data_IF_319730137862
#
_entry.id   IF_319730137862
#
_cell.length_a   1.000
_cell.length_b   1.000
_cell.length_c   1.000
_cell.angle_alpha   90.00
_cell.angle_beta   90.00
_cell.angle_gamma   90.00
#
_symmetry.space_group_name_H-M   'P 1'
#
loop_
_entity.id
_entity.type
_entity.pdbx_description
1 polymer ?
#
# COMPACT_ATOMS: atom_id res chain seq x y z
N UNK A 1 -12.21 -2.33 6.12
CA UNK A 1 -11.85 -3.51 6.00
C UNK A 1 -11.03 -3.98 7.55
N UNK A 2 -10.14 -3.18 7.85
CA UNK A 2 -9.65 -3.49 8.84
C UNK A 2 -9.87 -3.70 10.41
N UNK A 3 -11.66 -2.55 10.67
CA UNK A 3 -12.63 -3.47 12.19
C UNK A 3 -13.11 -4.81 12.23
N UNK A 4 -13.34 -4.74 10.79
CA UNK A 4 -13.99 -5.89 10.18
C UNK A 4 -13.03 -7.47 10.49
N UNK A 5 -12.14 -7.24 10.60
CA UNK A 5 -10.99 -8.31 10.19
C UNK A 5 -10.22 -8.37 11.63
N UNK A 6 -10.89 -7.80 12.28
CA UNK A 6 -10.37 -7.82 13.80
C UNK A 6 -8.58 -6.90 13.87
N UNK A 7 -8.42 -6.42 13.04
CA UNK A 7 -6.78 -5.56 13.32
C UNK A 7 -7.23 -4.67 14.34
N UNK A 8 -8.36 -4.24 15.22
CA UNK A 8 -8.25 -3.49 16.20
C UNK A 8 -8.07 -3.99 17.59
N UNK A 9 -8.12 -5.47 17.56
CA UNK A 9 -8.03 -6.42 18.73
C UNK A 9 -6.33 -6.70 18.32
N UNK A 10 -5.48 -7.25 17.26
CA UNK A 10 -4.74 -6.82 16.96
C UNK A 10 -3.41 -4.98 17.62
N UNK A 11 -3.61 -4.56 17.10
CA UNK A 11 -3.17 -3.49 17.81
C UNK A 11 -3.27 -2.91 19.38
N UNK A 12 -4.33 -3.44 19.78
CA UNK A 12 -4.47 -3.23 21.22
C UNK A 12 -3.50 -4.35 21.68
N UNK A 13 -3.50 -5.79 21.15
CA UNK A 13 -2.30 -6.93 21.69
C UNK A 13 -0.84 -6.47 21.37
N UNK A 14 -0.71 -5.93 20.36
CA UNK A 14 0.25 -5.15 20.40
C UNK A 14 0.98 -4.39 20.97
N UNK A 15 0.27 -3.41 21.41
CA UNK A 15 0.23 -2.13 22.58
C UNK A 15 0.60 -2.82 24.27
N UNK A 16 -0.30 -3.78 23.94
CA UNK A 16 -0.18 -4.55 25.53
C UNK A 16 1.42 -4.89 25.34
N UNK A 17 1.83 -6.02 24.79
CA UNK A 17 3.13 -6.42 23.96
C UNK A 17 4.08 -5.28 24.74
N UNK A 18 4.43 -4.06 23.69
CA UNK A 18 5.39 -3.01 24.03
C UNK A 18 5.78 -2.88 25.36
N UNK A 19 4.87 -2.37 26.28
CA UNK A 19 4.70 -2.64 27.31
C UNK A 19 5.67 -3.30 28.15
N UNK A 20 5.64 -4.54 27.99
CA UNK A 20 6.59 -5.71 28.42
C UNK A 20 7.67 -5.50 28.17
N UNK A 21 8.21 -5.22 26.85
CA UNK A 21 9.62 -5.25 26.21
C UNK A 21 10.22 -3.81 26.35
N UNK A 22 9.27 -2.55 26.56
CA UNK A 22 9.85 -1.35 26.81
C UNK A 22 9.44 -0.88 28.19
N UNK A 23 9.78 -1.36 29.26
CA UNK A 23 9.58 -0.38 30.20
C UNK A 23 9.78 1.16 30.80
N UNK A 24 8.61 1.87 31.06
CA UNK A 24 8.95 3.21 31.53
C UNK A 24 10.10 3.66 32.29
N UNK A 25 11.33 4.13 31.33
CA UNK A 25 12.01 4.85 31.91
C UNK A 25 13.70 4.04 31.46
N UNK A 26 13.62 2.66 30.68
CA UNK A 26 14.40 2.57 29.55
C UNK A 26 14.74 3.27 28.37
N UNK A 27 15.50 3.62 28.34
CA UNK A 27 16.02 4.36 27.12
C UNK A 27 15.94 3.67 25.65
N UNK A 28 15.22 4.42 24.97
CA UNK A 28 15.30 4.01 22.99
C UNK A 28 16.72 3.83 22.83
N UNK A 29 17.22 2.89 22.54
CA UNK A 29 18.30 2.96 21.70
C UNK A 29 18.09 2.41 20.64
N UNK A 30 17.68 3.29 19.40
CA UNK A 30 17.52 2.53 17.93
C UNK A 30 18.70 1.92 17.49
N UNK A 31 18.20 0.92 17.37
CA UNK A 31 19.19 -0.14 16.54
C UNK A 31 18.98 -0.52 15.08
N UNK A 32 20.13 -0.61 14.33
CA UNK A 32 20.08 -1.01 12.89
C UNK A 32 19.08 -1.70 12.60
N UNK A 33 18.89 -2.88 13.19
CA UNK A 33 17.62 -3.73 12.79
C UNK A 33 16.16 -2.53 12.86
N UNK A 34 15.79 -1.89 13.60
CA UNK A 34 14.74 -0.97 13.55
C UNK A 34 14.51 -0.05 12.36
N UNK A 35 15.79 0.01 11.40
CA UNK A 35 15.78 1.10 10.25
C UNK A 35 16.07 0.16 9.21
N UNK A 36 16.67 -1.31 9.29
CA UNK A 36 16.50 -1.99 8.36
C UNK A 36 14.71 -2.29 7.92
N UNK A 37 14.25 -2.71 9.30
CA UNK A 37 12.36 -2.99 9.41
C UNK A 37 11.58 -1.93 8.31
N UNK A 38 12.43 -0.99 9.15
CA UNK A 38 11.58 0.64 7.95
C UNK A 38 11.70 0.56 6.57
N UNK A 39 12.72 0.52 6.14
CA UNK A 39 13.33 0.41 5.14
C UNK A 39 12.62 -0.83 4.19
N UNK A 40 12.41 -1.92 4.91
CA UNK A 40 12.01 -2.84 3.96
C UNK A 40 9.89 -3.03 3.88
N UNK A 41 9.75 -2.17 5.24
CA UNK A 41 7.87 -1.93 5.14
C UNK A 41 8.02 -0.81 3.93
N UNK A 42 8.35 0.36 3.93
CA UNK A 42 9.18 1.19 3.36
C UNK A 42 9.27 0.64 1.75
N UNK A 43 9.49 -0.10 1.22
CA UNK A 43 10.19 -0.58 -0.18
C UNK A 43 8.93 -1.44 -0.77
N UNK A 44 7.67 -2.17 0.50
CA UNK A 44 6.89 -3.24 0.41
C UNK A 44 5.18 -1.79 0.13
N UNK A 45 5.30 -0.91 0.80
CA UNK A 45 4.40 0.46 0.51
C UNK A 45 4.28 0.72 -0.70
N UNK A 46 6.06 0.77 -1.34
CA UNK A 46 6.16 1.43 -2.74
C UNK A 46 5.71 0.65 -3.69
N UNK A 47 6.49 -0.78 -3.80
CA UNK A 47 5.78 -1.88 -4.63
C UNK A 47 4.37 -1.92 -4.67
N UNK A 48 3.73 -2.37 -3.40
CA UNK A 48 2.46 -2.33 -3.73
C UNK A 48 1.51 -0.80 -4.41
N UNK A 49 2.00 0.23 -3.98
CA UNK A 49 1.37 1.41 -4.39
C UNK A 49 1.74 1.48 -5.89
N UNK A 50 3.22 0.98 -6.36
CA UNK A 50 3.37 0.97 -8.19
C UNK A 50 2.34 -0.27 -8.90
N UNK A 51 2.71 -1.36 -7.94
CA UNK A 51 2.03 -1.94 -8.62
C UNK A 51 0.50 -2.11 -9.02
N UNK A 52 -0.24 -1.36 -8.04
CA UNK A 52 -1.70 -0.92 -8.39
C UNK A 52 -1.90 0.38 -9.29
N UNK A 53 -0.81 1.15 -9.14
CA UNK A 53 -0.98 2.26 -9.83
C UNK A 53 -0.76 2.51 -11.38
N UNK A 54 0.28 1.61 -11.63
CA UNK A 54 0.97 1.15 -12.94
C UNK A 54 0.00 0.79 -13.92
N UNK A 55 -0.95 -0.49 -13.77
CA UNK A 55 -1.72 -0.58 -14.94
C UNK A 55 -2.77 0.19 -15.07
N UNK A 56 -3.51 1.29 -14.21
CA UNK A 56 -4.73 2.27 -14.17
C UNK A 56 -3.36 3.34 -15.50
N UNK A 57 -2.38 3.89 -14.87
CA UNK A 57 -1.26 5.00 -14.98
C UNK A 57 -1.22 4.93 -16.82
N UNK A 58 -0.73 3.28 -17.62
CA UNK A 58 -0.32 2.97 -18.56
C UNK A 58 -2.30 2.93 -19.49
N UNK A 59 -3.20 2.75 -18.85
CA UNK A 59 -4.28 2.70 -19.55
C UNK A 59 -4.72 3.93 -19.93
N UNK A 60 -4.62 4.94 -18.56
CA UNK A 60 -4.57 6.30 -18.62
C UNK A 60 -3.73 7.06 -20.37
N UNK A 61 -2.62 6.74 -20.38
CA UNK A 61 -1.45 7.45 -21.22
C UNK A 61 -2.11 6.85 -22.31
N UNK A 62 -2.20 5.60 -22.52
CA UNK A 62 -2.71 4.98 -23.83
C UNK A 62 -4.07 5.88 -24.40
N UNK A 63 -5.19 5.94 -23.22
CA UNK A 63 -6.30 6.78 -23.80
C UNK A 63 -5.45 8.36 -23.83
N UNK A 64 -5.07 9.13 -23.55
CA UNK A 64 -4.44 10.57 -23.58
C UNK A 64 -3.51 10.25 -25.06
N UNK A 65 -2.95 9.27 -25.33
CA UNK A 65 -2.29 9.40 -26.89
C UNK A 65 -2.99 8.99 -27.44
N UNK A 66 -4.48 8.24 -27.65
CA UNK A 66 -5.11 7.94 -28.79
C UNK A 66 -6.37 8.99 -29.00
N UNK A 67 -6.40 10.05 -28.08
CA UNK A 67 -7.26 10.84 -28.22
C UNK A 67 -6.32 12.10 -28.52
N UNK A 68 -4.88 12.46 -28.70
CA UNK A 68 -4.00 13.08 -28.85
C UNK A 68 -3.92 12.81 -30.50
N UNK A 69 -4.16 11.77 -30.88
CA UNK A 69 -3.63 11.12 -32.41
C UNK A 69 -4.99 11.64 -33.40
N UNK A 70 -6.23 11.52 -32.82
CA UNK A 70 -7.53 11.53 -33.14
C UNK A 70 -7.61 13.32 -33.14
N UNK A 71 -7.22 14.04 -32.36
CA UNK A 71 -7.25 15.64 -32.12
C UNK A 71 -6.37 16.17 -33.44
N UNK A 72 -5.44 15.41 -34.23
CA UNK A 72 -4.65 15.75 -35.11
C UNK A 72 -5.36 15.80 -36.30
N UNK A 73 -5.87 14.47 -36.46
CA UNK A 73 -6.59 14.13 -37.49
C UNK A 73 -8.01 14.33 -37.63
N UNK A 74 -8.63 14.94 -37.12
CA UNK A 74 -10.29 15.81 -37.01
C UNK A 74 -10.88 17.30 -36.43
N UNK A 75 -10.28 17.80 -36.97
CA UNK A 75 -9.78 19.64 -36.17
C UNK A 75 -11.13 19.95 -36.02
N UNK A 76 -12.12 19.31 -36.66
CA UNK A 76 -13.62 19.83 -36.81
C UNK A 76 -14.41 19.16 -35.38
N UNK A 77 -13.53 18.12 -35.11
CA UNK A 77 -14.45 17.71 -33.78
C UNK A 77 -13.96 17.74 -32.46
N UNK A 78 -15.22 18.56 -31.77
CA UNK A 78 -14.67 19.05 -30.16
C UNK A 78 -14.06 17.79 -29.35
N UNK A 79 -13.04 17.68 -29.67
CA UNK A 79 -12.65 16.22 -28.64
C UNK A 79 -11.74 16.53 -27.20
N UNK A 80 -12.41 17.57 -27.18
CA UNK A 80 -12.52 18.02 -25.63
C UNK A 80 -13.84 17.53 -24.91
N UNK A 81 -14.97 17.47 -25.81
CA UNK A 81 -16.27 16.93 -25.42
C UNK A 81 -16.40 15.48 -25.40
N UNK A 82 -15.35 15.04 -26.29
CA UNK A 82 -15.64 13.54 -26.08
C UNK A 82 -14.35 13.01 -25.26
N UNK A 83 -12.99 13.87 -24.80
CA UNK A 83 -12.11 13.30 -23.96
C UNK A 83 -12.63 12.98 -22.19
N UNK A 84 -14.02 13.89 -22.06
CA UNK A 84 -14.37 13.93 -20.52
C UNK A 84 -15.03 12.79 -20.20
N UNK A 85 -16.20 12.62 -21.07
CA UNK A 85 -17.03 10.93 -20.94
C UNK A 85 -16.32 9.93 -20.38
N UNK A 86 -15.15 9.90 -22.05
CA UNK A 86 -14.11 8.62 -22.42
C UNK A 86 -13.26 8.46 -21.25
N UNK A 87 -12.86 8.98 -20.88
CA UNK A 87 -11.85 9.37 -19.31
C UNK A 87 -12.38 9.24 -18.38
N UNK A 88 -13.63 9.64 -17.73
CA UNK A 88 -14.46 8.74 -16.90
C UNK A 88 -15.16 7.77 -16.69
N UNK A 89 -15.61 7.38 -17.99
CA UNK A 89 -15.72 5.46 -18.16
C UNK A 89 -14.58 5.06 -17.79
N UNK A 90 -13.25 5.06 -18.48
CA UNK A 90 -12.55 4.36 -18.36
C UNK A 90 -11.62 4.60 -16.54
N UNK A 91 -12.33 5.39 -16.30
CA UNK A 91 -11.62 6.00 -14.59
C UNK A 91 -12.68 4.62 -13.70
N UNK A 92 -13.62 5.04 -14.05
CA UNK A 92 -15.01 4.23 -13.50
C UNK A 92 -14.77 2.71 -13.94
N UNK A 93 -14.36 1.97 -14.75
CA UNK A 93 -14.22 0.60 -15.52
C UNK A 93 -12.67 0.19 -14.68
N UNK A 94 -11.90 0.85 -14.77
CA UNK A 94 -10.44 0.78 -14.02
C UNK A 94 -10.64 0.45 -12.14
N UNK A 95 -11.32 1.22 -11.57
CA UNK A 95 -12.19 1.07 -10.39
C UNK A 95 -12.54 0.07 -10.24
N UNK A 96 -13.79 -0.06 -10.79
CA UNK A 96 -14.60 -1.76 -11.08
C UNK A 96 -13.44 -3.15 -10.79
N UNK A 97 -12.47 -2.93 -11.66
CA UNK A 97 -11.45 -3.98 -11.82
C UNK A 97 -10.57 -4.05 -10.73
N UNK A 98 -10.06 -2.77 -10.18
CA UNK A 98 -8.81 -2.80 -9.13
C UNK A 98 -9.63 -3.07 -7.93
N UNK A 99 -11.12 -2.63 -7.64
CA UNK A 99 -11.79 -3.14 -6.46
C UNK A 99 -11.81 -4.60 -5.68
N UNK A 100 -12.04 -5.92 -6.76
CA UNK A 100 -11.50 -7.20 -6.11
C UNK A 100 -10.27 -7.68 -5.93
N UNK A 101 -9.36 -6.71 -6.57
CA UNK A 101 -7.93 -6.93 -6.52
C UNK A 101 -7.51 -6.27 -5.55
N UNK A 102 -8.29 -5.22 -4.66
CA UNK A 102 -7.50 -4.71 -3.41
C UNK A 102 -8.28 -5.29 -2.65
N UNK A 103 -9.37 -6.20 -2.24
CA UNK A 103 -10.12 -7.00 -1.36
C UNK A 103 -9.00 -8.23 -1.33
N UNK A 104 -8.44 -9.02 -2.22
CA UNK A 104 -8.00 -9.82 -2.34
C UNK A 104 -6.34 -9.89 -1.74
N UNK A 105 -5.70 -8.88 -2.32
CA UNK A 105 -4.52 -8.49 -1.30
C UNK A 105 -4.40 -7.94 -0.20
N UNK A 106 -5.92 -7.45 0.62
CA UNK A 106 -6.30 -7.37 1.77
C UNK A 106 -5.90 -8.35 2.91
N UNK A 107 -6.96 -9.64 2.71
CA UNK A 107 -6.90 -10.98 3.14
C UNK A 107 -5.33 -11.18 3.11
N UNK A 108 -4.88 -11.58 2.07
CA UNK A 108 -3.10 -12.21 2.11
C UNK A 108 -2.43 -11.58 3.07
N UNK A 109 -2.56 -9.79 2.79
CA UNK A 109 -1.81 -9.27 4.00
C UNK A 109 -2.03 -9.10 5.35
N UNK A 110 -2.96 -9.41 5.72
CA UNK A 110 -3.22 -9.58 7.52
C UNK A 110 -2.50 -10.47 7.80
N UNK A 111 -2.44 -11.97 7.35
CA UNK A 111 -1.87 -13.11 7.99
C UNK A 111 -0.45 -12.48 7.83
N UNK A 112 0.77 -11.98 6.74
CA UNK A 112 1.60 -11.60 7.04
C UNK A 112 1.93 -9.92 7.98
N UNK A 113 0.69 -9.37 8.10
CA UNK A 113 1.05 -8.52 9.41
C UNK A 113 1.27 -8.99 10.94
N UNK A 114 0.71 -10.56 11.22
CA UNK A 114 0.85 -10.87 12.54
C UNK A 114 2.10 -11.34 13.06
N UNK A 115 2.51 -12.06 11.47
CA UNK A 115 4.38 -12.21 11.89
C UNK A 115 5.14 -11.28 11.94
N UNK A 116 5.09 -10.40 11.61
CA UNK A 116 6.06 -9.03 11.24
C UNK A 116 5.77 -8.53 13.42
N UNK A 117 4.94 -8.61 13.50
CA UNK A 117 4.27 -7.74 14.64
C UNK A 117 5.43 -8.81 15.93
N UNK A 118 5.18 -9.90 15.44
CA UNK A 118 5.41 -11.14 16.64
C UNK A 118 7.20 -10.97 16.36
N UNK A 119 7.71 -10.55 15.24
CA UNK A 119 9.04 -10.24 14.93
C UNK A 119 9.71 -8.89 14.84
N UNK A 120 9.00 -7.91 15.18
CA UNK A 120 9.92 -6.38 15.28
C UNK A 120 9.72 -6.27 17.34
N UNK A 121 8.91 -6.80 17.57
CA UNK A 121 8.89 -6.78 19.42
C UNK A 121 10.28 -7.60 19.98
N UNK A 122 10.76 -8.47 19.44
CA UNK A 122 12.30 -8.72 19.74
C UNK A 122 13.33 -8.15 19.29
N UNK A 123 13.17 -7.56 18.00
CA UNK A 123 13.99 -6.68 17.32
C UNK A 123 14.30 -5.11 17.81
N UNK A 124 13.71 -4.63 18.79
CA UNK A 124 13.56 -3.30 19.50
C UNK A 124 14.22 -3.84 20.75
N UNK A 125 14.33 -4.58 21.46
CA UNK A 125 14.75 -5.16 23.17
C UNK A 125 16.28 -5.57 22.81
N UNK A 126 16.80 -5.48 21.44
CA UNK A 126 18.15 -5.33 21.42
C UNK A 126 18.51 -6.92 21.06
N UNK A 127 19.69 -7.44 19.87
CA UNK A 127 19.88 -8.91 19.97
C UNK A 127 21.13 -8.86 21.28
N UNK A 128 20.52 -9.33 21.82
CA UNK A 128 21.39 -10.05 23.43
C UNK A 128 21.17 -10.93 23.41
N UNK A 129 21.68 -12.46 22.02
CA UNK A 129 21.54 -13.40 22.49
C UNK A 129 22.92 -13.85 21.51
N UNK A 130 23.76 -13.42 22.19
CA UNK A 130 25.31 -13.79 22.01
C UNK A 130 25.81 -14.33 23.21
N UNK A 131 25.05 -15.26 23.71
CA UNK A 131 26.15 -16.53 24.42
C UNK A 131 25.15 -17.95 23.98
#
# INVERSE_FOLDING_TARGET
>A
MFLISGGFNLVLTALYSSYEILPAGSGIQPTSAILQFLQSEWQLMYELCLSFALPAMLVMVLADLSLGLINRSSQQLNVFFLAMPIKSALALLLLLISLPYALHHYLVGINQTEQKISTFIPLIKGGNNER
#
